data_IF_461253030869
#
_entry.id   IF_461253030869
#
_cell.length_a   1.000
_cell.length_b   1.000
_cell.length_c   1.000
_cell.angle_alpha   90.00
_cell.angle_beta   90.00
_cell.angle_gamma   90.00
#
_symmetry.space_group_name_H-M   'P 1'
#
loop_
_entity.id
_entity.type
_entity.pdbx_description
1 polymer ?
#
# COMPACT_ATOMS: atom_id res chain seq x y z
N UNK A 1 -9.72 -3.58 16.02
CA UNK A 1 -10.44 -3.76 15.64
C UNK A 1 -12.27 -3.43 15.65
N UNK A 2 -12.64 -3.61 16.85
CA UNK A 2 -13.91 -2.70 17.50
C UNK A 2 -14.38 -1.62 16.91
N UNK A 3 -13.23 -0.49 16.77
CA UNK A 3 -13.48 1.03 16.23
C UNK A 3 -13.64 0.90 14.70
N UNK A 4 -13.19 0.06 14.29
CA UNK A 4 -12.87 -0.23 13.19
C UNK A 4 -14.11 -0.49 12.42
N UNK A 5 -14.77 -1.64 12.81
CA UNK A 5 -16.27 -1.90 12.55
C UNK A 5 -17.28 -0.96 12.83
N UNK A 6 -17.39 -0.30 13.70
CA UNK A 6 -18.16 0.81 14.32
C UNK A 6 -17.96 2.09 13.16
N UNK A 7 -16.98 2.77 12.58
CA UNK A 7 -16.52 3.72 11.64
C UNK A 7 -16.63 3.05 10.77
N UNK A 8 -16.62 1.99 10.03
CA UNK A 8 -16.63 1.54 8.45
C UNK A 8 -18.06 0.69 7.96
N UNK A 9 -18.55 0.20 9.24
CA UNK A 9 -19.65 -0.22 9.02
C UNK A 9 -19.91 -1.46 8.08
N UNK A 10 -20.59 -1.62 6.81
CA UNK A 10 -20.59 -2.65 5.76
C UNK A 10 -18.72 -2.77 5.06
N UNK A 11 -18.80 -1.82 5.10
CA UNK A 11 -17.40 -2.22 4.69
C UNK A 11 -16.12 -2.29 5.15
N UNK A 12 -15.99 -2.44 6.47
CA UNK A 12 -15.32 -3.07 7.20
C UNK A 12 -14.67 -4.25 6.78
N UNK A 13 -15.49 -5.52 6.67
CA UNK A 13 -14.80 -6.64 5.82
C UNK A 13 -13.75 -6.44 5.36
N UNK A 14 -14.47 -5.70 4.07
CA UNK A 14 -13.41 -5.23 2.79
C UNK A 14 -12.27 -4.86 3.30
N UNK A 15 -12.15 -3.80 4.18
CA UNK A 15 -10.66 -3.02 4.65
C UNK A 15 -9.96 -4.21 5.46
N UNK A 16 -10.85 -5.34 6.40
CA UNK A 16 -10.06 -6.45 6.93
C UNK A 16 -9.55 -7.51 6.02
N UNK A 17 -10.20 -7.80 5.24
CA UNK A 17 -9.47 -8.59 4.26
C UNK A 17 -8.17 -7.96 3.04
N UNK A 18 -7.93 -6.56 2.97
CA UNK A 18 -7.04 -6.13 2.36
C UNK A 18 -6.06 -5.59 3.44
N UNK A 19 -6.01 -5.61 4.52
CA UNK A 19 -5.30 -5.02 5.50
C UNK A 19 -4.69 -6.60 6.09
N UNK A 20 -5.59 -7.56 5.88
CA UNK A 20 -4.45 -9.20 6.19
C UNK A 20 -3.45 -9.53 5.10
N UNK A 21 -4.57 -9.48 3.90
CA UNK A 21 -3.77 -9.88 2.60
C UNK A 21 -2.44 -8.86 2.62
N UNK A 22 -2.37 -7.55 2.32
CA UNK A 22 -1.07 -6.68 3.23
C UNK A 22 -0.07 -8.06 4.32
N UNK A 23 -0.68 -7.96 5.41
CA UNK A 23 0.01 -8.65 6.39
C UNK A 23 0.76 -9.82 6.07
N UNK A 24 -0.33 -10.91 5.20
CA UNK A 24 0.59 -11.97 4.67
C UNK A 24 1.61 -11.92 3.70
N UNK A 25 0.93 -11.15 2.97
CA UNK A 25 2.29 -10.85 1.85
C UNK A 25 3.43 -10.42 2.34
N UNK A 26 3.20 -9.23 3.57
CA UNK A 26 4.47 -8.90 4.45
C UNK A 26 5.28 -9.71 4.75
N UNK A 27 4.34 -10.78 5.71
CA UNK A 27 5.55 -11.98 5.99
C UNK A 27 6.17 -13.20 5.38
N UNK A 28 5.32 -13.43 3.77
CA UNK A 28 5.88 -14.47 3.25
C UNK A 28 7.12 -13.52 2.63
N UNK A 29 7.41 -12.08 1.72
CA UNK A 29 8.10 -11.64 1.41
C UNK A 29 9.41 -11.18 2.14
N UNK A 30 9.14 -11.27 3.94
CA UNK A 30 10.28 -10.94 4.50
C UNK A 30 11.58 -11.58 4.03
N UNK A 31 11.92 -13.06 3.87
CA UNK A 31 12.59 -12.84 3.11
C UNK A 31 13.78 -12.77 2.36
N UNK A 32 13.31 -12.10 1.15
CA UNK A 32 13.66 -11.31 0.19
C UNK A 32 13.61 -9.65 0.94
N UNK A 33 13.18 -8.97 1.23
CA UNK A 33 12.89 -7.64 2.27
C UNK A 33 14.12 -7.58 3.00
N UNK A 34 14.38 -8.57 4.14
CA UNK A 34 15.61 -8.53 4.86
C UNK A 34 16.97 -9.05 4.49
N UNK A 35 17.12 -9.31 3.07
CA UNK A 35 18.44 -9.13 2.65
C UNK A 35 18.62 -7.73 1.99
N UNK A 36 17.22 -7.27 1.29
CA UNK A 36 17.74 -5.20 1.05
C UNK A 36 18.03 -4.48 2.23
N UNK A 37 16.77 -5.09 3.45
CA UNK A 37 17.14 -4.05 3.98
C UNK A 37 18.07 -4.29 5.40
N UNK A 38 18.67 -5.25 5.09
CA UNK A 38 20.06 -5.68 6.44
C UNK A 38 20.30 -5.23 7.85
N UNK A 39 20.55 -3.42 7.59
CA UNK A 39 20.29 -2.41 8.81
C UNK A 39 19.63 -2.06 9.38
N UNK A 40 18.06 -2.20 8.60
CA UNK A 40 17.03 -1.72 9.52
C UNK A 40 16.27 -2.90 10.53
N UNK A 41 16.41 -1.87 12.25
CA UNK A 41 15.96 -2.33 12.75
C UNK A 41 14.86 -3.72 12.54
N UNK A 42 13.77 -3.07 11.62
CA UNK A 42 12.58 -4.10 11.51
C UNK A 42 12.93 -5.11 10.23
N UNK A 43 14.15 -4.93 9.36
CA UNK A 43 14.55 -5.84 8.77
C UNK A 43 13.77 -5.48 7.49
N UNK A 44 12.76 -4.21 7.29
CA UNK A 44 12.54 -3.46 6.36
C UNK A 44 10.75 -4.16 6.28
N UNK A 45 10.25 -4.13 7.30
CA UNK A 45 8.94 -5.06 8.14
C UNK A 45 7.81 -4.39 6.68
N UNK A 46 7.71 -3.14 6.85
CA UNK A 46 6.60 -2.25 5.95
C UNK A 46 7.16 -2.09 4.62
N UNK A 47 8.17 -2.45 4.20
CA UNK A 47 8.51 -2.34 2.50
C UNK A 47 8.66 -3.74 2.17
N UNK A 48 8.15 -4.53 3.23
CA UNK A 48 7.93 -6.03 2.74
C UNK A 48 6.88 -5.88 1.83
N UNK A 49 5.66 -5.53 2.48
CA UNK A 49 4.55 -5.43 1.97
C UNK A 49 4.28 -4.82 0.58
N UNK A 50 4.91 -3.54 0.12
CA UNK A 50 5.34 -3.05 -1.21
C UNK A 50 5.96 -3.85 -1.81
N UNK A 51 7.15 -4.81 -1.49
CA UNK A 51 7.98 -5.18 -2.35
C UNK A 51 7.06 -6.76 -2.66
N UNK A 52 6.25 -7.16 -2.16
CA UNK A 52 5.50 -8.01 -2.49
C UNK A 52 4.23 -7.85 -3.74
N UNK A 53 3.62 -6.82 -3.14
CA UNK A 53 2.84 -6.28 -4.24
C UNK A 53 3.32 -6.18 -5.60
N UNK A 54 4.99 -5.45 -5.65
CA UNK A 54 5.27 -5.05 -7.06
C UNK A 54 5.71 -6.82 -7.78
N UNK A 55 6.40 -7.55 -6.27
CA UNK A 55 6.58 -8.80 -7.48
C UNK A 55 5.56 -9.13 -8.15
N UNK A 56 4.78 -9.63 -6.99
CA UNK A 56 3.37 -10.32 -7.42
C UNK A 56 2.75 -9.59 -8.79
N UNK A 57 2.03 -8.82 -8.76
CA UNK A 57 1.49 -7.96 -9.21
C UNK A 57 2.12 -7.47 -10.78
N UNK A 58 3.75 -7.64 -10.64
CA UNK A 58 4.23 -7.38 -12.06
C UNK A 58 4.65 -8.94 -12.59
N UNK A 59 4.56 -9.88 -11.89
CA UNK A 59 4.75 -11.26 -12.73
C UNK A 59 3.13 -11.68 -13.29
N UNK A 60 2.19 -10.63 -12.34
CA UNK A 60 0.58 -10.95 -13.50
C UNK A 60 0.48 -10.62 -14.40
N UNK A 61 1.15 -9.35 -14.48
CA UNK A 61 1.10 -8.07 -15.19
C UNK A 61 1.26 -8.76 -17.00
N UNK A 62 2.87 -9.27 -16.43
CA UNK A 62 4.09 -9.67 -17.70
C UNK A 62 3.01 -10.87 -18.06
N UNK A 63 2.84 -11.93 -17.44
CA UNK A 63 1.97 -13.11 -17.98
C UNK A 63 0.63 -12.90 -18.79
N UNK A 64 -0.04 -11.95 -18.29
CA UNK A 64 -1.31 -11.46 -19.09
C UNK A 64 -0.87 -10.94 -19.90
N UNK A 65 -0.02 -9.63 -20.02
CA UNK A 65 0.23 -9.14 -21.44
C UNK A 65 0.76 -9.83 -22.05
N UNK A 66 1.95 -11.39 -22.03
CA UNK A 66 2.62 -11.67 -23.13
C UNK A 66 1.03 -13.25 -23.32
N UNK A 67 0.19 -12.88 -22.99
CA UNK A 67 -0.98 -14.01 -23.23
C UNK A 67 -0.33 -15.34 -22.70
N UNK A 68 0.19 -15.55 -21.81
CA UNK A 68 0.42 -17.03 -21.42
C UNK A 68 -0.94 -17.47 -20.52
N UNK A 69 -1.23 -16.89 -19.58
CA UNK A 69 -2.25 -16.64 -18.10
C UNK A 69 -3.51 -15.49 -18.91
N UNK A 70 -4.47 -16.18 -17.98
CA UNK A 70 -5.85 -14.89 -18.09
C UNK A 70 -5.51 -14.45 -17.09
N UNK A 71 -6.09 -12.83 -17.15
CA UNK A 71 -6.19 -11.95 -16.16
C UNK A 71 -7.46 -12.32 -15.10
N UNK A 72 -7.49 -13.46 -14.32
CA UNK A 72 -8.73 -13.61 -13.40
C UNK A 72 -7.86 -13.76 -11.90
N UNK A 73 -8.98 -13.61 -11.43
CA UNK A 73 -8.50 -14.21 -9.61
C UNK A 73 -7.66 -15.57 -9.63
N UNK A 74 -8.12 -16.73 -10.39
CA UNK A 74 -7.16 -17.86 -10.26
C UNK A 74 -5.99 -17.40 -10.43
N UNK A 75 -5.49 -16.95 -11.36
CA UNK A 75 -4.60 -16.31 -11.84
C UNK A 75 -3.61 -15.97 -10.75
N UNK A 76 -4.02 -14.69 -10.83
CA UNK A 76 -3.39 -13.54 -9.45
C UNK A 76 -3.04 -14.42 -8.41
N UNK A 77 -4.18 -15.07 -7.61
CA UNK A 77 -3.77 -16.73 -6.65
C UNK A 77 -2.57 -16.93 -6.87
N UNK A 78 -2.65 -17.48 -7.95
CA UNK A 78 -1.67 -18.80 -8.45
C UNK A 78 -0.47 -18.64 -8.34
N UNK A 79 0.31 -16.99 -9.16
CA UNK A 79 1.39 -16.51 -9.42
C UNK A 79 1.59 -15.77 -8.11
N UNK A 80 0.75 -14.93 -7.31
CA UNK A 80 1.30 -14.65 -5.95
C UNK A 80 1.37 -15.87 -5.02
N UNK A 81 0.92 -16.74 -5.01
CA UNK A 81 1.48 -18.44 -4.44
C UNK A 81 2.78 -18.32 -4.68
N UNK A 82 2.96 -18.69 -5.81
CA UNK A 82 4.57 -19.42 -6.27
C UNK A 82 5.34 -18.33 -6.48
N UNK A 83 4.86 -16.86 -6.13
CA UNK A 83 5.93 -15.62 -6.17
C UNK A 83 6.32 -15.92 -4.28
N UNK A 84 5.46 -16.04 -3.50
CA UNK A 84 5.37 -16.32 -2.09
C UNK A 84 6.30 -17.53 -1.38
N UNK A 85 6.10 -18.42 -2.40
CA UNK A 85 7.07 -19.93 -2.38
C UNK A 85 8.13 -20.01 -2.48
N UNK A 86 8.21 -18.84 -3.53
CA UNK A 86 9.78 -18.82 -4.33
C UNK A 86 10.33 -17.62 -2.97
N UNK A 87 9.85 -16.64 -2.59
CA UNK A 87 10.40 -16.28 -1.68
C UNK A 87 10.41 -17.25 0.15
N UNK A 88 10.22 -17.73 0.48
CA UNK A 88 10.39 -18.73 1.19
C UNK A 88 11.37 -19.26 1.32
N UNK A 89 11.16 -20.30 0.03
CA UNK A 89 12.39 -21.36 -0.73
C UNK A 89 13.62 -20.40 -0.38
N UNK A 90 13.67 -19.27 -0.82
CA UNK A 90 14.94 -18.33 -0.96
C UNK A 90 15.17 -18.20 0.75
N UNK A 91 14.17 -18.31 1.41
CA UNK A 91 14.82 -17.95 2.63
C UNK A 91 15.35 -19.31 3.94
N UNK A 92 15.00 -20.18 3.21
CA UNK A 92 15.28 -21.60 4.01
C UNK A 92 16.69 -22.34 2.70
N UNK A 93 16.88 -22.05 2.03
CA UNK A 93 17.74 -22.96 1.16
C UNK A 93 19.42 -21.88 1.26
N UNK A 94 18.98 -20.82 1.35
CA UNK A 94 19.76 -19.83 1.88
C UNK A 94 20.15 -19.42 3.31
N UNK A 95 19.36 -20.37 3.73
CA UNK A 95 19.79 -20.48 5.26
C UNK A 95 20.08 -19.14 6.14
N UNK A 96 19.08 -18.60 5.94
CA UNK A 96 19.23 -16.87 6.25
C UNK A 96 18.26 -16.89 8.02
N UNK A 97 19.32 -16.98 8.89
CA UNK A 97 19.31 -17.21 10.06
C UNK A 97 18.28 -15.62 10.73
N UNK A 98 18.47 -14.40 10.36
CA UNK A 98 18.23 -13.55 10.52
C UNK A 98 16.88 -12.86 9.42
N UNK A 99 15.82 -13.18 9.33
CA UNK A 99 14.89 -13.23 8.52
C UNK A 99 14.04 -12.09 9.13
N UNK A 100 13.53 -12.34 10.56
CA UNK A 100 12.91 -11.54 11.42
C UNK A 100 13.48 -11.35 12.19
N UNK A 101 12.79 -9.96 12.79
CA UNK A 101 13.83 -9.06 13.84
C UNK A 101 12.92 -9.68 14.81
N UNK A 102 13.32 -10.54 15.47
CA UNK A 102 12.80 -10.78 16.98
C UNK A 102 13.23 -10.31 18.10
N UNK A 103 14.06 -9.13 17.77
CA UNK A 103 14.48 -8.38 18.92
C UNK A 103 14.29 -7.11 18.75
N UNK A 104 13.27 -6.63 17.60
CA UNK A 104 12.75 -5.52 17.61
C UNK A 104 10.96 -5.90 17.07
N UNK A 105 10.17 -6.64 18.04
CA UNK A 105 9.10 -7.34 17.75
C UNK A 105 8.30 -5.84 18.01
N UNK A 106 8.70 -5.64 19.03
CA UNK A 106 7.68 -4.08 19.35
C UNK A 106 7.36 -2.89 18.50
N UNK A 107 8.86 -2.62 17.77
CA UNK A 107 9.00 -1.90 16.40
C UNK A 107 7.83 -2.07 15.69
N UNK A 108 7.98 -3.62 14.89
CA UNK A 108 7.11 -4.42 13.79
C UNK A 108 5.89 -4.33 14.09
N UNK A 109 5.67 -4.46 15.90
CA UNK A 109 4.01 -4.36 16.05
C UNK A 109 3.43 -2.63 16.36
N UNK A 110 4.72 -1.63 16.53
CA UNK A 110 4.07 -0.25 16.24
C UNK A 110 4.05 0.11 15.04
N UNK A 111 4.79 0.18 13.99
CA UNK A 111 4.70 0.00 12.52
C UNK A 111 3.17 -0.72 12.21
N UNK A 112 2.76 -1.93 12.42
CA UNK A 112 1.91 -2.35 11.87
C UNK A 112 0.45 -1.83 12.82
N UNK A 113 0.60 -0.85 13.79
CA UNK A 113 -0.39 -0.14 14.51
C UNK A 113 -0.64 1.10 14.30
N UNK A 114 0.60 1.74 13.75
CA UNK A 114 0.35 3.09 13.07
C UNK A 114 -0.19 3.01 11.45
N UNK A 115 0.54 1.91 10.47
CA UNK A 115 -0.08 1.60 9.20
C UNK A 115 -1.55 1.20 9.07
N UNK A 116 -2.07 0.24 10.38
CA UNK A 116 -3.57 0.30 10.65
C UNK A 116 -4.02 1.42 10.35
N UNK A 117 -4.11 2.00 11.98
CA UNK A 117 -4.80 3.34 12.24
C UNK A 117 -4.59 4.34 11.04
N UNK A 118 -3.35 4.96 10.31
CA UNK A 118 -3.29 5.88 9.31
C UNK A 118 -4.39 5.16 8.11
N UNK A 119 -4.50 4.01 7.65
CA UNK A 119 -5.01 3.45 6.63
C UNK A 119 -6.57 3.49 6.83
N UNK A 120 -7.21 3.17 8.43
CA UNK A 120 -8.61 3.10 8.84
C UNK A 120 -8.83 4.50 8.74
N UNK A 121 -8.12 5.85 9.32
CA UNK A 121 -7.95 7.24 9.31
C UNK A 121 -8.41 7.78 8.14
N UNK A 122 -7.68 7.55 6.86
CA UNK A 122 -7.96 7.80 5.38
C UNK A 122 -8.60 7.03 5.07
N UNK A 123 -9.59 5.96 5.16
CA UNK A 123 -10.66 5.58 4.57
C UNK A 123 -12.21 5.41 5.22
N UNK A 124 -11.84 5.99 6.29
CA UNK A 124 -13.14 6.95 7.31
C UNK A 124 -13.54 7.88 6.42
N UNK A 125 -12.27 8.81 6.35
CA UNK A 125 -12.40 10.45 6.14
C UNK A 125 -12.84 10.48 4.08
N UNK A 126 -12.49 9.16 3.52
CA UNK A 126 -12.65 8.57 2.04
C UNK A 126 -14.09 8.26 2.03
N UNK A 127 -14.69 8.21 3.33
CA UNK A 127 -16.03 7.54 2.97
C UNK A 127 -17.30 8.65 2.72
N UNK A 128 -16.39 10.34 3.53
CA UNK A 128 -17.48 11.02 3.25
C UNK A 128 -17.66 11.91 2.00
N UNK A 129 -16.69 11.47 0.86
CA UNK A 129 -16.38 11.74 -0.27
C UNK A 129 -16.43 9.76 -1.64
N UNK A 130 -17.10 9.20 -0.85
CA UNK A 130 -16.88 7.71 -1.63
C UNK A 130 -17.00 7.48 -3.51
N UNK A 131 -17.70 8.95 -3.60
CA UNK A 131 -18.06 8.77 -5.25
C UNK A 131 -17.04 8.94 -5.85
N UNK A 132 -16.67 8.04 -7.38
CA UNK A 132 -15.71 8.49 -8.07
C UNK A 132 -16.04 9.71 -9.18
N UNK A 133 -16.08 10.41 -8.40
CA UNK A 133 -16.56 11.71 -9.26
C UNK A 133 -15.47 13.28 -9.29
N UNK A 134 -15.75 13.56 -10.23
CA UNK A 134 -14.32 14.41 -11.11
C UNK A 134 -13.44 14.27 -12.00
N UNK A 135 -12.58 15.10 -12.28
CA UNK A 135 -11.88 14.94 -13.95
C UNK A 135 -11.62 13.34 -13.73
N UNK A 136 -10.50 13.14 -13.50
CA UNK A 136 -9.72 12.13 -13.70
C UNK A 136 -10.61 10.99 -12.74
N UNK A 137 -11.02 11.11 -11.86
CA UNK A 137 -11.91 9.61 -10.92
C UNK A 137 -12.63 8.96 -12.04
N UNK A 138 -13.67 9.20 -12.82
CA UNK A 138 -14.18 8.98 -13.96
C UNK A 138 -13.43 7.86 -14.56
N UNK A 139 -11.95 8.37 -15.25
CA UNK A 139 -11.03 7.54 -16.19
C UNK A 139 -10.22 6.62 -15.47
N UNK A 140 -9.80 6.65 -13.83
CA UNK A 140 -9.41 5.94 -13.14
C UNK A 140 -10.42 5.08 -13.01
N UNK A 141 -11.50 5.31 -12.06
CA UNK A 141 -12.56 4.10 -12.15
C UNK A 141 -12.80 3.23 -13.60
N UNK A 142 -13.04 3.58 -14.42
CA UNK A 142 -13.42 3.47 -15.70
C UNK A 142 -12.04 2.52 -16.49
N UNK A 143 -10.98 2.71 -16.23
CA UNK A 143 -10.00 1.79 -16.52
C UNK A 143 -10.02 0.28 -15.85
N UNK A 144 -10.11 0.70 -13.68
CA UNK A 144 -10.48 -0.32 -13.04
C UNK A 144 -11.75 -0.91 -13.73
N UNK A 145 -12.61 -0.71 -14.21
CA UNK A 145 -13.54 -1.43 -14.47
C UNK A 145 -13.86 -2.18 -15.45
N UNK A 146 -12.90 -1.77 -16.47
CA UNK A 146 -12.20 -2.55 -17.51
C UNK A 146 -11.37 -3.77 -17.78
N UNK A 147 -10.24 -3.26 -16.86
CA UNK A 147 -9.40 -4.23 -16.52
C UNK A 147 -10.07 -5.52 -15.50
N UNK A 148 -11.28 -5.22 -14.90
CA UNK A 148 -12.14 -6.45 -14.19
C UNK A 148 -12.50 -7.14 -14.52
N UNK A 149 -12.96 -6.50 -16.17
CA UNK A 149 -14.09 -6.96 -16.90
C UNK A 149 -13.27 -8.06 -18.14
N UNK A 150 -11.65 -7.39 -18.19
CA UNK A 150 -10.82 -8.43 -19.37
C UNK A 150 -10.11 -9.11 -18.42
N UNK A 151 -10.01 -10.35 -19.39
CA UNK A 151 -8.99 -11.24 -19.31
C UNK A 151 -7.66 -11.21 -20.12
N UNK A 152 -7.82 -10.52 -20.29
CA UNK A 152 -6.22 -9.83 -21.11
C UNK A 152 -5.77 -8.55 -20.69
N UNK A 153 -4.17 -8.26 -20.71
CA UNK A 153 -3.45 -6.74 -20.58
C UNK A 153 -2.71 -6.16 -21.83
N UNK A 154 -2.99 -5.09 -22.32
CA UNK A 154 -3.87 -4.21 -21.57
C UNK A 154 -5.51 -4.75 -21.97
N UNK A 155 -5.99 -4.22 -21.48
CA UNK A 155 -7.86 -4.33 -21.57
C UNK A 155 -7.96 -3.41 -22.39
N UNK A 156 -9.48 -3.56 -22.66
CA UNK A 156 -10.23 -2.42 -23.48
C UNK A 156 -10.44 -1.42 -23.51
N UNK A 157 -10.41 0.05 -24.35
CA UNK A 157 -10.64 0.55 -24.19
C UNK A 157 -11.67 1.12 -23.75
N UNK A 158 -11.87 2.13 -23.21
CA UNK A 158 -13.72 2.00 -22.70
C UNK A 158 -14.07 3.79 -23.42
N UNK A 159 -13.39 4.53 -23.58
CA UNK A 159 -13.68 5.31 -25.32
C UNK A 159 -13.82 5.11 -26.36
N UNK A 160 -12.87 4.02 -26.71
CA UNK A 160 -12.38 3.60 -28.33
C UNK A 160 -12.54 1.54 -28.60
N UNK A 161 -13.88 1.98 -28.91
CA UNK A 161 -14.06 0.14 -28.52
C UNK A 161 -13.31 -0.59 -29.81
N UNK A 162 -12.86 -1.71 -29.50
CA UNK A 162 -12.08 -2.42 -30.16
C UNK A 162 -10.51 -2.56 -30.31
N UNK A 163 -10.25 -1.57 -29.47
CA UNK A 163 -8.50 -1.09 -29.17
C UNK A 163 -8.28 -1.25 -27.90
N UNK A 164 -7.08 -2.33 -27.17
CA UNK A 164 -6.65 -1.77 -26.07
C UNK A 164 -6.31 -0.03 -25.57
N UNK A 165 -6.23 0.37 -24.41
CA UNK A 165 -6.05 1.32 -24.06
C UNK A 165 -4.58 1.62 -24.02
N UNK A 166 -4.40 2.74 -24.47
CA UNK A 166 -3.23 3.50 -24.67
C UNK A 166 -2.76 4.66 -24.05
N UNK A 167 -2.47 4.20 -22.19
CA UNK A 167 -2.56 5.64 -21.47
C UNK A 167 -1.46 4.73 -20.02
N UNK A 168 -1.15 5.39 -19.23
CA UNK A 168 -0.86 5.26 -17.94
C UNK A 168 -1.49 4.44 -17.61
N UNK A 169 -1.47 3.26 -16.90
CA UNK A 169 -2.53 2.49 -15.72
C UNK A 169 -1.94 1.48 -14.75
N UNK A 170 -0.51 1.75 -14.83
CA UNK A 170 0.28 1.14 -13.74
C UNK A 170 -0.45 1.15 -12.45
N UNK A 171 -1.01 2.15 -11.85
CA UNK A 171 -1.60 2.29 -10.67
C UNK A 171 -2.69 1.62 -10.26
N UNK A 172 -3.73 2.04 -11.49
CA UNK A 172 -5.18 1.35 -11.71
C UNK A 172 -5.07 -0.25 -11.96
N UNK A 173 -4.11 -0.38 -12.38
CA UNK A 173 -3.60 -2.29 -12.92
C UNK A 173 -3.13 -2.57 -10.95
N UNK A 174 -2.34 -2.09 -10.36
CA UNK A 174 -2.43 -2.74 -8.97
C UNK A 174 -3.23 -2.92 -8.20
N UNK A 175 -4.49 -1.58 -8.61
CA UNK A 175 -5.65 -2.27 -7.53
C UNK A 175 -6.21 -2.73 -7.75
N UNK A 176 -6.52 -3.10 -9.00
CA UNK A 176 -6.89 -4.17 -10.10
C UNK A 176 -6.74 -5.40 -9.28
N UNK A 177 -5.48 -5.86 -9.26
CA UNK A 177 -4.77 -6.72 -8.97
C UNK A 177 -5.08 -7.35 -7.86
N UNK A 178 -5.08 -6.20 -6.74
CA UNK A 178 -5.13 -6.17 -5.25
C UNK A 178 -7.05 -7.29 -5.40
N UNK A 179 -7.39 -6.26 -6.10
CA UNK A 179 -8.76 -6.39 -5.87
C UNK A 179 -9.18 -8.04 -6.51
N UNK A 180 -8.79 -8.28 -7.55
CA UNK A 180 -8.92 -9.91 -8.14
C UNK A 180 -8.78 -10.62 -6.81
N UNK A 181 -6.92 -10.73 -6.50
CA UNK A 181 -6.06 -11.27 -5.44
C UNK A 181 -7.51 -11.38 -4.13
N UNK A 182 -7.85 -10.73 -4.01
CA UNK A 182 -8.84 -10.57 -2.44
C UNK A 182 -10.17 -10.77 -2.66
N UNK A 183 -10.81 -11.18 -4.34
CA UNK A 183 -12.04 -11.21 -4.07
C UNK A 183 -13.29 -10.40 -4.32
N UNK A 184 -12.54 -9.06 -3.79
CA UNK A 184 -12.90 -7.52 -3.24
C UNK A 184 -14.29 -7.04 -4.73
N UNK A 185 -15.31 -6.03 -4.05
CA UNK A 185 -15.39 -5.30 -5.05
C UNK A 185 -14.75 -4.08 -5.65
N UNK A 186 -14.65 -3.68 -6.68
CA UNK A 186 -14.30 -2.83 -7.48
C UNK A 186 -14.46 -0.94 -6.81
N UNK A 187 -16.10 -1.41 -6.55
CA UNK A 187 -16.43 0.00 -6.37
C UNK A 187 -15.97 0.41 -4.80
N UNK A 188 -15.63 -0.29 -4.08
CA UNK A 188 -15.03 -0.18 -2.86
C UNK A 188 -13.45 -0.10 -2.63
N UNK A 189 -13.13 -1.23 -3.50
CA UNK A 189 -10.98 -0.90 -3.32
C UNK A 189 -10.30 0.44 -4.42
N UNK A 190 -11.58 0.84 -5.46
CA UNK A 190 -10.94 2.21 -5.49
C UNK A 190 -10.61 3.18 -4.71
N UNK A 191 -11.49 3.12 -3.68
CA UNK A 191 -10.93 3.88 -2.48
C UNK A 191 -9.82 3.98 -1.36
N UNK A 192 -10.15 2.31 -1.57
CA UNK A 192 -9.42 1.65 -0.92
C UNK A 192 -7.54 1.46 -1.00
N UNK A 193 -7.22 1.75 -2.23
CA UNK A 193 -6.18 1.42 -3.23
C UNK A 193 -5.75 2.93 -2.69
N UNK A 194 -6.29 4.20 -2.77
CA UNK A 194 -6.18 5.34 -2.89
C UNK A 194 -5.58 5.66 -0.91
N UNK A 195 -6.11 5.06 -0.14
CA UNK A 195 -5.92 5.22 1.12
C UNK A 195 -4.91 4.24 1.95
N UNK A 196 -4.63 2.96 0.69
CA UNK A 196 -3.86 2.50 0.97
C UNK A 196 -2.35 2.84 0.78
N UNK A 197 -2.32 3.58 0.34
CA UNK A 197 -1.12 4.68 -0.59
C UNK A 197 -0.40 5.59 0.29
N UNK A 198 -2.08 6.49 0.79
CA UNK A 198 -1.80 7.43 1.80
C UNK A 198 -1.31 6.57 3.48
N UNK A 199 -1.78 5.89 3.71
CA UNK A 199 -1.13 4.95 4.75
C UNK A 199 0.57 4.65 4.94
N UNK A 200 0.50 3.93 3.05
CA UNK A 200 2.26 3.89 2.78
C UNK A 200 2.98 5.17 2.99
N UNK A 201 2.42 6.08 2.43
CA UNK A 201 2.83 7.75 2.34
C UNK A 201 3.62 8.05 3.83
N UNK A 202 2.72 7.49 4.47
CA UNK A 202 3.15 7.91 6.24
C UNK A 202 4.56 6.59 6.83
N UNK A 203 4.34 5.24 6.91
CA UNK A 203 4.92 4.92 7.37
C UNK A 203 6.23 4.37 6.75
N UNK A 204 6.14 4.35 5.53
CA UNK A 204 7.33 4.12 4.40
C UNK A 204 8.47 5.16 4.81
N UNK A 205 8.19 6.48 5.15
CA UNK A 205 9.36 7.72 5.42
C UNK A 205 9.40 7.21 7.12
N UNK A 206 8.46 7.23 7.89
CA UNK A 206 8.34 6.80 9.10
C UNK A 206 9.69 6.06 9.63
N UNK A 207 9.56 4.72 8.89
CA UNK A 207 10.55 3.69 9.24
C UNK A 207 12.08 3.97 8.77
N UNK A 208 12.04 4.54 7.56
CA UNK A 208 13.46 5.00 6.72
C UNK A 208 13.64 6.00 7.76
N UNK A 209 13.52 7.02 7.98
CA UNK A 209 13.96 8.38 8.66
C UNK A 209 14.20 7.84 10.38
N UNK A 210 13.05 7.46 10.82
CA UNK A 210 13.96 6.31 12.00
C UNK A 210 14.73 5.69 12.28
N UNK A 211 15.30 4.68 10.65
CA UNK A 211 16.69 4.10 10.84
C UNK A 211 17.83 4.95 10.99
N UNK A 212 17.75 6.58 9.90
CA UNK A 212 18.54 6.95 9.57
C UNK A 212 19.14 7.64 10.95
N UNK A 213 17.90 8.29 11.63
CA UNK A 213 18.11 8.85 12.35
C UNK A 213 19.41 8.22 13.78
N UNK A 214 18.59 6.93 14.22
CA UNK A 214 19.12 5.55 14.22
C UNK A 214 20.72 5.57 14.27
N UNK A 215 20.64 5.30 13.08
CA UNK A 215 22.41 5.25 12.42
C UNK A 215 23.19 6.25 12.93
N UNK A 216 22.80 8.03 12.66
CA UNK A 216 23.35 9.11 12.89
C UNK A 216 23.50 9.08 13.96
N UNK A 217 22.68 8.90 15.40
CA UNK A 217 22.87 9.38 16.74
C UNK A 217 23.80 8.52 17.40
N UNK A 218 23.26 7.15 17.28
CA UNK A 218 24.19 6.09 17.71
C UNK A 218 23.79 5.75 18.67
N UNK A 219 24.51 5.50 20.13
CA UNK A 219 24.07 5.26 21.30
C UNK A 219 23.96 6.57 22.00
N UNK A 220 23.87 8.04 21.64
CA UNK A 220 23.81 9.39 21.95
C UNK A 220 22.54 9.57 21.75
N UNK A 221 21.54 8.82 20.54
CA UNK A 221 20.59 9.33 20.40
C UNK A 221 19.21 8.40 21.63
N UNK A 222 18.82 8.98 22.14
CA UNK A 222 16.87 8.97 22.91
C UNK A 222 16.15 8.42 22.12
N UNK A 223 15.53 7.63 21.94
CA UNK A 223 14.75 6.43 21.61
C UNK A 223 13.51 7.27 21.18
N UNK A 224 12.52 7.76 21.80
CA UNK A 224 12.32 9.02 21.27
C UNK A 224 12.49 10.24 20.18
N UNK A 225 13.45 10.40 20.15
CA UNK A 225 13.80 11.72 19.03
C UNK A 225 14.25 10.58 18.30
N UNK A 226 14.09 9.86 17.83
CA UNK A 226 14.08 8.75 16.39
C UNK A 226 13.27 8.53 15.91
N UNK A 227 12.01 8.38 17.25
CA UNK A 227 10.18 8.03 16.94
C UNK A 227 9.91 9.30 16.29
N UNK A 228 10.00 10.20 17.07
CA UNK A 228 9.44 11.78 16.65
C UNK A 228 9.72 12.26 15.02
N UNK A 229 11.46 11.85 14.88
CA UNK A 229 11.90 12.22 13.26
C UNK A 229 11.25 11.46 12.03
N UNK A 230 10.93 10.49 13.19
CA UNK A 230 9.93 8.75 11.76
C UNK A 230 8.69 9.54 11.88
N UNK A 231 8.02 9.96 12.61
CA UNK A 231 6.41 10.51 13.13
C UNK A 231 6.61 11.91 12.02
N UNK A 232 7.31 13.08 11.89
CA UNK A 232 7.84 13.97 11.17
C UNK A 232 7.90 13.65 10.07
N UNK A 233 8.22 12.90 9.54
CA UNK A 233 8.45 12.42 8.32
C UNK A 233 7.43 11.97 7.41
N UNK A 234 6.78 11.10 8.61
CA UNK A 234 5.54 10.80 7.55
C UNK A 234 4.25 11.50 7.71
N UNK A 235 4.26 12.53 8.25
CA UNK A 235 3.37 13.69 8.23
C UNK A 235 3.27 14.51 7.51
N UNK A 236 5.06 14.82 7.02
CA UNK A 236 5.47 15.80 6.11
C UNK A 236 5.18 14.84 4.64
N UNK A 237 5.49 13.94 4.04
CA UNK A 237 4.96 13.11 3.36
C UNK A 237 3.40 12.78 2.84
N UNK A 238 2.49 12.54 3.98
CA UNK A 238 1.23 12.24 4.04
C UNK A 238 0.52 13.31 4.01
N UNK A 239 0.89 14.04 4.47
CA UNK A 239 0.17 15.37 5.08
C UNK A 239 0.49 16.67 4.62
N UNK A 240 1.89 17.03 4.03
CA UNK A 240 2.23 18.56 3.86
C UNK A 240 1.73 18.71 2.01
N UNK A 241 0.61 18.01 1.54
CA UNK A 241 -0.42 18.98 0.60
C UNK A 241 -0.04 20.19 0.54
N UNK A 242 -1.02 20.79 -0.66
CA UNK A 242 -1.28 22.27 -0.60
C UNK A 242 -1.44 23.02 0.60
N UNK A 243 -1.00 23.60 1.63
CA UNK A 243 -1.39 24.49 2.49
C UNK A 243 -2.51 25.37 2.43
N UNK A 244 -2.35 25.99 1.23
CA UNK A 244 -2.62 26.87 0.47
C UNK A 244 -4.43 27.40 1.33
N UNK A 245 -5.03 25.87 1.54
CA UNK A 245 -5.98 26.07 2.37
C UNK A 245 -5.84 26.44 4.09
N UNK A 246 -4.87 25.93 4.50
CA UNK A 246 -4.89 26.67 6.07
C UNK A 246 -4.05 28.00 6.18
N UNK A 247 -3.19 28.24 5.33
CA UNK A 247 -2.50 29.65 5.58
C UNK A 247 -3.59 30.87 5.06
N UNK A 248 -3.96 30.72 3.91
CA UNK A 248 -5.13 31.64 3.35
C UNK A 248 -6.30 31.39 3.76
N UNK A 249 -7.12 30.83 3.57
CA UNK A 249 -8.36 30.50 4.23
C UNK A 249 -8.36 30.64 5.32
N UNK A 250 -7.59 30.25 6.50
CA UNK A 250 -7.43 30.74 7.94
C UNK A 250 -6.37 31.29 8.91
N UNK A 251 -5.51 30.93 8.35
CA UNK A 251 -4.39 31.53 9.26
C UNK A 251 -4.08 33.44 8.85
N UNK A 252 -4.78 33.79 7.16
CA UNK A 252 -4.76 34.74 7.24
C UNK A 252 -6.18 35.62 7.54
N UNK A 253 -6.93 34.93 7.18
CA UNK A 253 -8.18 35.99 7.89
C UNK A 253 -8.53 35.56 9.35
N UNK A 254 -7.85 35.03 9.97
CA UNK A 254 -7.57 35.20 11.49
C UNK A 254 -6.64 36.55 11.81
N UNK A 255 -5.77 36.70 10.96
CA UNK A 255 -5.27 37.44 10.97
C UNK A 255 -5.50 39.05 10.29
N UNK A 256 -6.63 38.84 9.41
CA UNK A 256 -7.31 40.15 8.60
C UNK A 256 -6.57 40.95 8.04
N UNK A 257 -5.27 39.78 7.02
CA UNK A 257 -5.21 40.25 5.96
C UNK A 257 -5.69 39.43 4.56
N UNK A 258 -6.23 40.09 4.02
CA UNK A 258 -6.44 39.98 2.63
C UNK A 258 -5.42 39.88 1.45
#
# INVERSE_FOLDING_TARGET
IGVAFWLLGSDFFTFMIWWEILWILGLVFMPITAQIFKGFDDNGWMYSKVIAIVICGYGVWILTSIKVVHFTTLSSIVITTLCGGSSIAYGIYGKQRKIFPWKHMELVYWEEVIFFVVFLLWTYMAGFHPAAHGTEKYMDFGFMKSMMRSTTLPSEDMWYAGKAFNYYYGGQYFAVFLTKLTGTKVEITYNLMRTMIAAFAFVLPFSLVRQMLKDKLGKRGRAWTTDFGGILAGLSVSMSGNLHYIIYGKIFTLLGIR
#
